data_IF_660429714889
#
_entry.id   IF_660429714889
#
_cell.length_a   1.000
_cell.length_b   1.000
_cell.length_c   1.000
_cell.angle_alpha   90.00
_cell.angle_beta   90.00
_cell.angle_gamma   90.00
#
_symmetry.space_group_name_H-M   'P 1'
#
loop_
_entity.id
_entity.type
_entity.pdbx_description
1 polymer ?
#
# COMPACT_ATOMS: atom_id res chain seq x y z
N UNK A 1 -1.19 -65.78 -35.17
CA UNK A 1 -0.80 -64.62 -34.18
C UNK A 1 -1.59 -63.96 -32.67
N UNK A 2 -1.00 -64.48 -31.87
CA UNK A 2 -1.65 -64.45 -30.29
C UNK A 2 -1.39 -63.03 -29.94
N UNK A 3 -2.25 -62.26 -30.05
CA UNK A 3 -2.44 -60.99 -29.04
C UNK A 3 -1.72 -61.16 -27.74
N UNK A 4 -0.66 -59.69 -27.58
CA UNK A 4 -0.17 -60.18 -26.29
C UNK A 4 -1.07 -59.48 -25.15
N UNK A 5 -0.84 -60.60 -24.03
CA UNK A 5 -1.97 -60.83 -22.74
C UNK A 5 -1.80 -59.50 -22.26
N UNK A 6 -2.37 -58.34 -21.57
CA UNK A 6 -2.69 -56.97 -21.01
C UNK A 6 -1.72 -58.03 -19.65
N UNK A 7 -1.18 -58.21 -19.06
CA UNK A 7 -0.90 -58.45 -17.73
C UNK A 7 -1.80 -57.49 -16.41
N UNK A 8 -2.61 -58.18 -15.80
CA UNK A 8 -2.86 -57.03 -14.78
C UNK A 8 -2.58 -56.19 -14.01
N UNK A 9 -2.48 -55.18 -14.33
CA UNK A 9 -1.77 -54.30 -13.67
C UNK A 9 -1.89 -54.45 -11.98
N UNK A 10 -0.87 -54.56 -11.11
CA UNK A 10 -1.35 -54.81 -9.74
C UNK A 10 -2.11 -53.62 -8.91
N UNK A 11 -2.85 -54.01 -8.26
CA UNK A 11 -4.02 -53.27 -7.22
C UNK A 11 -2.81 -51.94 -7.07
N UNK A 12 -3.56 -51.05 -7.23
CA UNK A 12 -2.67 -49.60 -6.65
C UNK A 12 -2.57 -49.74 -5.21
N UNK A 13 -2.02 -49.74 -4.10
CA UNK A 13 -2.42 -49.37 -2.48
C UNK A 13 -3.58 -48.89 -2.30
N UNK A 14 -4.86 -48.37 -1.78
CA UNK A 14 -5.67 -47.71 -1.81
C UNK A 14 -5.44 -46.53 -0.68
N UNK A 15 -4.81 -45.88 -1.20
CA UNK A 15 -4.06 -44.41 -0.63
C UNK A 15 -5.37 -43.92 0.42
N UNK A 16 -5.22 -44.29 1.60
CA UNK A 16 -5.95 -44.14 2.75
C UNK A 16 -5.98 -42.09 2.63
N UNK A 17 -7.47 -41.86 3.07
CA UNK A 17 -7.86 -40.35 2.67
C UNK A 17 -7.00 -39.66 3.51
N UNK A 18 -6.04 -38.65 3.00
CA UNK A 18 -5.58 -37.77 3.65
C UNK A 18 -5.99 -36.88 4.41
N UNK A 19 -5.56 -35.75 5.38
CA UNK A 19 -5.99 -35.72 6.00
C UNK A 19 -6.67 -34.19 5.68
N UNK A 20 -7.61 -33.68 5.58
CA UNK A 20 -7.88 -32.44 4.83
C UNK A 20 -7.58 -31.06 5.50
N UNK A 21 -6.76 -30.21 4.69
CA UNK A 21 -5.87 -29.50 5.10
C UNK A 21 -5.99 -28.12 5.23
N UNK A 22 -7.89 -27.99 4.64
CA UNK A 22 -8.93 -26.97 4.79
C UNK A 22 -8.67 -26.30 6.19
N UNK A 23 -8.69 -26.93 7.32
CA UNK A 23 -9.18 -26.17 8.84
C UNK A 23 -7.57 -25.82 9.25
N UNK A 24 -6.82 -26.29 9.19
CA UNK A 24 -5.15 -25.28 8.99
C UNK A 24 -5.42 -23.97 8.36
N UNK A 25 -5.62 -23.93 7.42
CA UNK A 25 -5.54 -22.30 6.05
C UNK A 25 -6.60 -21.59 6.90
N UNK A 26 -7.60 -21.89 7.09
CA UNK A 26 -8.95 -21.05 7.92
C UNK A 26 -8.42 -21.09 9.48
N UNK A 27 -7.57 -21.72 10.25
CA UNK A 27 -6.94 -21.13 11.68
C UNK A 27 -6.00 -20.17 11.15
N UNK A 28 -5.16 -20.25 10.28
CA UNK A 28 -4.17 -19.34 10.16
C UNK A 28 -4.55 -18.05 9.17
N UNK A 29 -6.05 -18.06 8.58
CA UNK A 29 -6.72 -17.29 8.47
C UNK A 29 -7.21 -16.07 9.34
N UNK A 30 -7.57 -16.77 10.27
CA UNK A 30 -8.44 -16.54 11.66
C UNK A 30 -7.31 -15.70 12.76
N UNK A 31 -6.12 -16.26 13.08
CA UNK A 31 -5.27 -15.96 13.66
C UNK A 31 -4.84 -14.42 12.75
N UNK A 32 -4.53 -14.60 11.84
CA UNK A 32 -4.05 -12.99 10.73
C UNK A 32 -5.59 -12.26 10.79
N UNK A 33 -6.50 -12.56 10.87
CA UNK A 33 -7.36 -11.12 11.18
C UNK A 33 -7.64 -11.17 12.50
N UNK A 34 -7.56 -11.72 13.25
CA UNK A 34 -7.60 -11.56 14.79
C UNK A 34 -6.69 -10.45 15.40
N UNK A 35 -5.24 -10.68 14.79
CA UNK A 35 -3.84 -10.48 15.20
C UNK A 35 -4.06 -8.87 14.56
N UNK A 36 -4.71 -8.51 13.29
CA UNK A 36 -4.97 -7.38 12.83
C UNK A 36 -6.01 -6.63 13.23
N UNK A 37 -7.07 -6.99 13.70
CA UNK A 37 -8.25 -6.08 14.28
C UNK A 37 -7.78 -5.75 15.87
N UNK A 38 -7.32 -6.67 16.67
CA UNK A 38 -6.78 -6.59 17.63
C UNK A 38 -5.78 -4.88 17.79
N UNK A 39 -4.46 -5.28 16.96
CA UNK A 39 -3.38 -4.26 16.42
C UNK A 39 -4.47 -2.69 16.47
N UNK A 40 -5.05 -3.29 15.81
CA UNK A 40 -6.24 -1.71 15.05
C UNK A 40 -6.77 -1.41 16.60
N UNK A 41 -7.59 -2.20 17.53
CA UNK A 41 -8.45 -1.81 18.35
C UNK A 41 -7.24 -1.38 19.79
N UNK A 42 -5.97 -1.72 19.41
CA UNK A 42 -5.19 -0.89 20.98
C UNK A 42 -4.56 0.14 19.79
N UNK A 43 -4.30 0.61 18.48
CA UNK A 43 -3.85 1.62 17.98
C UNK A 43 -4.68 2.65 17.60
N UNK A 44 -6.27 2.38 17.58
CA UNK A 44 -6.46 3.21 16.78
C UNK A 44 -8.11 4.30 17.53
N UNK A 45 -7.52 4.20 18.90
CA UNK A 45 -8.05 4.97 19.87
C UNK A 45 -7.26 6.43 19.72
N UNK A 46 -5.79 6.81 19.53
CA UNK A 46 -5.50 7.31 19.06
C UNK A 46 -5.06 8.10 17.85
N UNK A 47 -5.81 7.20 16.72
CA UNK A 47 -5.29 7.58 15.37
C UNK A 47 -5.97 8.46 14.84
N UNK A 48 -7.87 8.47 15.51
CA UNK A 48 -8.87 8.75 15.17
C UNK A 48 -9.13 9.89 15.98
N UNK A 49 -9.30 10.12 17.06
CA UNK A 49 -9.07 11.23 17.72
C UNK A 49 -8.10 12.51 17.27
N UNK A 50 -7.42 12.13 17.06
CA UNK A 50 -5.93 13.20 16.15
C UNK A 50 -6.53 13.86 14.92
N UNK A 51 -7.19 12.87 13.91
CA UNK A 51 -7.59 13.26 12.07
C UNK A 51 -8.83 14.36 12.36
N UNK A 52 -9.91 14.29 12.97
CA UNK A 52 -11.07 14.76 13.17
C UNK A 52 -11.76 14.64 12.01
N UNK A 53 -12.06 13.01 11.41
CA UNK A 53 -12.44 12.91 10.63
C UNK A 53 -13.43 11.97 11.10
N UNK A 54 -14.85 11.84 10.69
CA UNK A 54 -16.18 11.52 11.46
C UNK A 54 -15.96 9.88 11.73
N UNK A 55 -16.06 8.78 12.57
CA UNK A 55 -15.80 7.18 12.60
C UNK A 55 -16.81 6.47 11.67
N UNK A 56 -15.97 6.00 10.51
CA UNK A 56 -16.55 4.83 9.13
C UNK A 56 -17.22 4.34 10.47
N UNK A 57 -17.52 4.24 11.33
CA UNK A 57 -18.28 2.70 12.29
C UNK A 57 -17.41 1.51 12.89
N UNK A 58 -17.64 0.92 13.54
CA UNK A 58 -16.78 -0.12 14.25
C UNK A 58 -16.91 -1.01 12.99
N UNK A 59 -17.97 -1.87 11.85
CA UNK A 59 -17.63 -2.25 11.13
C UNK A 59 -16.43 -2.39 9.92
N UNK A 60 -16.09 -0.75 9.46
CA UNK A 60 -15.08 -0.77 8.98
C UNK A 60 -14.02 -0.64 9.65
N UNK A 61 -13.79 0.40 10.67
CA UNK A 61 -12.51 -0.06 11.57
C UNK A 61 -11.63 -1.24 11.80
N UNK A 62 -12.67 -2.04 12.36
CA UNK A 62 -12.57 -3.53 12.67
C UNK A 62 -12.40 -4.67 11.14
N UNK A 63 -13.67 -4.28 10.82
CA UNK A 63 -13.83 -4.83 9.42
C UNK A 63 -12.74 -5.16 8.19
N UNK A 64 -12.22 -3.85 7.96
CA UNK A 64 -11.61 -3.87 6.73
C UNK A 64 -10.06 -4.38 7.10
N UNK A 65 -9.30 -4.59 8.21
CA UNK A 65 -8.18 -4.84 8.77
C UNK A 65 -7.98 -6.37 8.39
N UNK A 66 -9.52 -6.88 9.00
CA UNK A 66 -9.44 -8.52 9.13
C UNK A 66 -9.93 -9.04 8.42
N UNK A 67 -10.70 -8.64 7.11
CA UNK A 67 -10.88 -8.60 5.47
C UNK A 67 -9.42 -8.71 5.11
N UNK A 68 -8.99 -7.84 4.94
CA UNK A 68 -7.16 -7.09 4.54
C UNK A 68 -6.25 -8.40 4.75
N UNK A 69 -6.18 -9.00 6.33
CA UNK A 69 -5.65 -9.64 6.49
C UNK A 69 -5.78 -11.59 5.75
N UNK A 70 -7.41 -11.79 5.88
CA UNK A 70 -7.78 -13.03 5.42
C UNK A 70 -7.74 -13.23 4.16
N UNK A 71 -7.35 -11.97 3.44
CA UNK A 71 -7.38 -11.72 1.83
C UNK A 71 -5.84 -11.93 1.49
N UNK A 72 -4.79 -11.28 2.27
CA UNK A 72 -3.46 -11.39 2.42
C UNK A 72 -2.74 -13.02 2.49
N UNK A 73 -3.85 -13.76 3.57
CA UNK A 73 -3.38 -15.07 3.73
C UNK A 73 -3.77 -15.41 2.68
N UNK A 74 -4.83 -15.19 2.04
CA UNK A 74 -5.61 -16.09 0.71
C UNK A 74 -4.82 -15.89 -0.66
N UNK A 75 -4.35 -15.05 -0.51
CA UNK A 75 -3.01 -14.61 -2.17
C UNK A 75 -2.41 -15.39 -1.78
N UNK A 76 -1.22 -15.17 -0.66
CA UNK A 76 0.11 -16.25 -0.26
C UNK A 76 -0.33 -17.58 -0.09
N UNK A 77 -1.17 -18.48 0.08
CA UNK A 77 -1.91 -19.52 0.03
C UNK A 77 -1.75 -19.91 -1.77
N UNK A 78 -2.52 -19.32 -2.49
CA UNK A 78 -2.64 -19.43 -3.94
C UNK A 78 -0.96 -19.02 -4.07
N UNK A 79 -0.28 -18.38 -4.17
CA UNK A 79 0.75 -18.17 -4.74
C UNK A 79 1.34 -19.47 -4.48
N UNK A 80 1.55 -20.11 -3.30
CA UNK A 80 2.03 -20.86 -2.57
C UNK A 80 1.83 -22.24 -2.87
N UNK A 81 0.58 -22.86 -3.49
CA UNK A 81 -0.03 -23.78 -4.06
C UNK A 81 0.18 -23.77 -5.54
N UNK A 82 0.49 -22.85 -6.59
CA UNK A 82 0.93 -22.81 -7.69
C UNK A 82 2.66 -23.22 -7.49
N UNK A 83 3.51 -22.47 -6.55
CA UNK A 83 4.96 -22.81 -6.73
C UNK A 83 4.96 -23.85 -6.10
N UNK A 84 3.83 -24.80 -5.71
CA UNK A 84 4.17 -26.50 -4.94
C UNK A 84 4.09 -26.92 -6.55
N UNK A 85 2.64 -26.66 -6.95
CA UNK A 85 2.28 -27.46 -8.37
C UNK A 85 3.76 -27.26 -9.29
N UNK A 86 3.97 -26.19 -9.66
CA UNK A 86 4.99 -25.37 -10.65
C UNK A 86 6.27 -26.48 -10.56
N UNK A 87 6.61 -26.29 -9.33
CA UNK A 87 8.32 -26.30 -9.38
C UNK A 87 8.40 -27.36 -8.17
N UNK A 88 7.83 -27.44 -7.30
CA UNK A 88 8.02 -28.37 -5.84
C UNK A 88 8.28 -29.97 -6.25
N UNK A 89 6.88 -30.13 -6.95
CA UNK A 89 6.53 -31.60 -7.30
C UNK A 89 6.78 -32.02 -8.93
N UNK A 90 6.70 -32.77 -9.14
CA UNK A 90 6.77 -33.34 -10.43
C UNK A 90 5.91 -33.80 -11.14
N UNK A 91 5.83 -33.33 -12.22
CA UNK A 91 4.28 -33.74 -13.27
C UNK A 91 4.67 -34.82 -13.96
N UNK A 92 3.61 -35.31 -14.52
CA UNK A 92 3.39 -37.01 -15.06
C UNK A 92 4.56 -36.93 -16.28
N UNK A 93 4.62 -37.89 -16.22
CA UNK A 93 5.58 -38.13 -17.98
C UNK A 93 5.09 -37.91 -19.24
N UNK A 94 3.55 -37.38 -18.87
CA UNK A 94 2.86 -36.96 -20.39
C UNK A 94 2.54 -35.48 -20.09
N UNK A 95 2.84 -35.01 -18.86
CA UNK A 95 2.98 -33.48 -18.90
C UNK A 95 1.91 -33.02 -18.37
N UNK A 96 1.05 -33.88 -18.06
CA UNK A 96 -0.41 -33.60 -17.38
C UNK A 96 -0.11 -33.41 -15.57
N UNK A 97 -0.65 -32.56 -15.10
CA UNK A 97 -0.17 -32.44 -13.56
C UNK A 97 -0.53 -33.96 -12.72
N UNK A 98 0.57 -34.27 -11.83
CA UNK A 98 0.04 -35.24 -11.02
C UNK A 98 -0.65 -34.97 -9.99
N UNK A 99 -1.07 -36.04 -9.52
CA UNK A 99 -2.42 -35.76 -8.04
C UNK A 99 -1.99 -34.88 -7.28
N UNK A 100 -0.82 -34.85 -6.92
CA UNK A 100 -0.30 -33.61 -5.68
C UNK A 100 -0.28 -32.49 -6.23
N UNK A 101 0.52 -32.14 -7.80
CA UNK A 101 0.17 -30.93 -8.26
C UNK A 101 -1.14 -30.58 -8.65
N UNK A 102 -2.36 -31.28 -9.14
CA UNK A 102 -3.71 -30.88 -8.99
C UNK A 102 -4.21 -30.74 -7.59
N UNK A 103 -4.24 -31.44 -6.60
CA UNK A 103 -4.61 -31.02 -5.84
C UNK A 103 -4.18 -29.30 -5.12
N UNK A 104 -2.85 -29.15 -5.49
CA UNK A 104 -1.71 -28.09 -5.27
C UNK A 104 -3.13 -26.80 -6.10
N UNK A 105 -2.80 -26.92 -7.56
CA UNK A 105 -4.17 -26.48 -7.92
C UNK A 105 -5.12 -25.68 -7.83
N UNK A 106 -5.68 -27.02 -7.29
CA UNK A 106 -7.67 -26.96 -6.69
C UNK A 106 -7.32 -26.05 -5.02
N UNK A 107 -6.37 -26.43 -4.75
CA UNK A 107 -6.11 -25.05 -3.17
C UNK A 107 -5.67 -23.60 -3.72
N UNK A 108 -5.07 -23.75 -4.61
CA UNK A 108 -4.98 -22.04 -5.03
C UNK A 108 -6.05 -21.90 -5.86
N UNK A 109 -7.11 -22.37 -6.79
CA UNK A 109 -8.26 -22.22 -7.02
C UNK A 109 -9.17 -21.52 -5.86
N UNK A 110 -9.46 -22.63 -4.80
CA UNK A 110 -10.29 -21.75 -3.67
C UNK A 110 -9.71 -20.95 -2.91
N UNK A 111 -8.16 -20.61 -2.85
CA UNK A 111 -7.40 -19.00 -2.23
C UNK A 111 -7.38 -18.27 -3.24
N UNK A 112 -7.51 -18.45 -4.11
CA UNK A 112 -7.72 -17.38 -5.33
C UNK A 112 -9.51 -16.89 -5.29
N UNK A 113 -10.39 -17.51 -5.11
CA UNK A 113 -11.56 -17.15 -4.98
C UNK A 113 -11.97 -16.47 -3.88
N UNK A 114 -11.25 -16.51 -2.60
CA UNK A 114 -11.35 -16.46 -0.97
C UNK A 114 -10.46 -14.68 -1.44
N UNK A 115 -9.43 -14.56 -2.03
CA UNK A 115 -8.88 -13.27 -2.25
C UNK A 115 -9.82 -12.43 -3.43
N UNK A 116 -10.14 -13.10 -4.16
CA UNK A 116 -11.27 -12.12 -4.69
C UNK A 116 -12.36 -11.53 -4.24
N UNK A 117 -12.70 -12.61 -3.12
CA UNK A 117 -14.02 -12.00 -2.77
C UNK A 117 -13.52 -10.88 -1.43
N UNK A 118 -12.48 -11.44 -1.10
CA UNK A 118 -11.75 -10.42 0.06
C UNK A 118 -11.70 -9.00 -0.79
N UNK A 119 -10.84 -9.04 -2.03
CA UNK A 119 -10.79 -8.01 -2.25
C UNK A 119 -12.01 -6.91 -3.24
N UNK A 120 -12.85 -7.55 -3.17
CA UNK A 120 -14.49 -6.73 -3.66
C UNK A 120 -14.64 -6.27 -2.51
N UNK A 121 -14.99 -6.95 -1.72
CA UNK A 121 -15.56 -6.53 -0.37
C UNK A 121 -14.63 -5.28 0.50
N UNK A 122 -13.16 -5.47 0.13
CA UNK A 122 -12.43 -4.44 0.44
C UNK A 122 -12.83 -2.95 -0.23
N UNK A 123 -13.13 -2.78 -1.26
CA UNK A 123 -13.45 -1.95 -2.43
C UNK A 123 -14.80 -0.94 -1.16
N UNK A 124 -15.52 -1.33 -1.15
CA UNK A 124 -16.55 -0.41 -0.11
C UNK A 124 -16.41 -0.20 0.84
N UNK A 125 -15.28 -1.26 1.66
CA UNK A 125 -14.60 -0.85 2.93
C UNK A 125 -13.87 0.48 3.10
N UNK A 126 -12.85 0.57 2.11
CA UNK A 126 -12.08 1.70 1.57
C UNK A 126 -12.89 2.73 1.49
N UNK A 127 -13.71 2.46 0.78
CA UNK A 127 -14.52 4.19 0.23
C UNK A 127 -15.10 4.26 1.39
N UNK A 128 -15.71 3.63 2.25
CA UNK A 128 -16.39 3.97 3.74
C UNK A 128 -15.21 4.99 4.47
N UNK A 129 -14.04 4.01 4.40
CA UNK A 129 -12.41 4.77 5.22
C UNK A 129 -12.74 6.18 5.14
N UNK A 130 -11.96 6.12 3.47
CA UNK A 130 -11.74 7.01 3.21
C UNK A 130 -12.68 8.24 3.25
N UNK A 131 -13.70 7.98 3.09
CA UNK A 131 -14.80 9.30 3.45
C UNK A 131 -15.41 9.62 4.51
N UNK A 132 -15.42 8.79 5.48
CA UNK A 132 -15.79 9.04 7.16
C UNK A 132 -17.64 8.50 6.79
N UNK A 133 -17.90 8.10 6.14
CA UNK A 133 -19.50 7.81 5.87
C UNK A 133 -19.35 5.85 6.41
N UNK A 134 -20.83 5.46 7.05
CA UNK A 134 -20.62 4.46 7.63
C UNK A 134 -20.88 3.34 5.79
N UNK A 135 -20.53 1.84 6.08
CA UNK A 135 -20.53 1.25 5.17
C UNK A 135 -22.03 1.12 3.95
N UNK A 136 -22.92 1.29 5.04
CA UNK A 136 -24.30 1.13 4.40
C UNK A 136 -24.84 2.20 3.63
N UNK A 137 -24.24 3.32 3.76
CA UNK A 137 -24.03 5.03 3.00
C UNK A 137 -22.72 4.30 1.64
N UNK A 138 -21.46 4.14 2.00
CA UNK A 138 -20.17 4.02 0.99
C UNK A 138 -20.74 2.76 -0.01
N UNK A 139 -21.40 1.67 0.19
CA UNK A 139 -21.78 0.64 -0.70
C UNK A 139 -23.52 0.72 -1.72
N UNK A 140 -23.77 2.24 -1.72
CA UNK A 140 -24.84 2.59 -2.22
C UNK A 140 -24.31 2.78 -4.34
N UNK A 141 -24.88 2.73 -5.35
CA UNK A 141 -24.11 2.58 -6.61
C UNK A 141 -23.81 3.57 -7.12
N UNK A 142 -24.69 5.05 -6.30
CA UNK A 142 -24.55 6.19 -6.70
C UNK A 142 -23.33 6.62 -6.10
N UNK A 143 -22.70 6.64 -4.63
CA UNK A 143 -21.92 6.65 -3.98
C UNK A 143 -19.97 5.96 -4.71
N UNK A 144 -20.42 4.41 -4.89
CA UNK A 144 -19.93 3.93 -4.57
C UNK A 144 -18.56 3.83 -6.29
N UNK A 145 -19.73 4.04 -7.28
CA UNK A 145 -19.32 4.08 -8.31
C UNK A 145 -18.66 5.40 -8.80
N UNK A 146 -18.79 6.62 -8.41
CA UNK A 146 -18.20 8.00 -8.34
C UNK A 146 -17.11 7.89 -7.71
N UNK A 147 -16.83 7.55 -6.48
CA UNK A 147 -15.62 7.27 -5.16
C UNK A 147 -14.64 6.19 -5.99
N UNK A 148 -14.86 4.94 -6.46
CA UNK A 148 -14.19 3.97 -7.18
C UNK A 148 -12.93 4.73 -7.93
N UNK A 149 -12.84 5.63 -9.10
CA UNK A 149 -11.92 6.45 -10.13
C UNK A 149 -11.59 7.74 -8.78
N UNK A 150 -11.69 7.82 -8.07
CA UNK A 150 -11.31 9.26 -6.85
C UNK A 150 -10.17 8.62 -5.92
N UNK A 151 -10.79 7.34 -5.58
CA UNK A 151 -9.59 6.96 -4.46
C UNK A 151 -8.87 5.72 -5.28
N UNK A 152 -7.48 6.12 -5.16
CA UNK A 152 -6.77 5.37 -5.63
C UNK A 152 -6.88 3.92 -5.09
N UNK A 153 -6.52 3.56 -3.96
CA UNK A 153 -6.80 2.31 -2.92
C UNK A 153 -7.75 1.43 -3.35
N UNK A 154 -8.92 1.81 -3.51
CA UNK A 154 -10.29 1.33 -4.18
C UNK A 154 -9.90 1.13 -5.65
N UNK A 155 -9.30 2.00 -6.48
CA UNK A 155 -8.55 1.16 -7.99
C UNK A 155 -8.26 -0.10 -7.57
N UNK A 156 -7.11 -0.40 -6.61
CA UNK A 156 -6.15 -0.98 -6.61
C UNK A 156 -6.86 -2.48 -6.14
N UNK A 157 -7.56 -2.27 -5.26
CA UNK A 157 -8.50 -3.50 -4.85
C UNK A 157 -9.55 -4.29 -6.18
N UNK A 158 -10.19 -3.17 -6.95
CA UNK A 158 -10.76 -3.07 -8.16
C UNK A 158 -9.89 -3.85 -9.15
N UNK A 159 -8.61 -3.53 -9.18
CA UNK A 159 -7.82 -4.27 -10.53
C UNK A 159 -7.53 -5.62 -9.62
N UNK A 160 -7.25 -5.88 -7.76
CA UNK A 160 -6.77 -7.11 -7.87
C UNK A 160 -7.86 -8.06 -7.90
N UNK A 161 -9.10 -7.95 -7.41
CA UNK A 161 -10.52 -8.69 -7.35
C UNK A 161 -10.41 -9.20 -9.12
N UNK A 162 -10.08 -8.20 -10.36
CA UNK A 162 -10.13 -8.71 -11.61
C UNK A 162 -9.17 -9.74 -11.84
N UNK A 163 -7.92 -9.21 -11.31
CA UNK A 163 -6.95 -10.07 -11.83
C UNK A 163 -7.01 -11.74 -11.33
N UNK A 164 -7.44 -11.39 -9.54
CA UNK A 164 -7.67 -12.84 -8.66
C UNK A 164 -8.86 -13.98 -9.13
N UNK A 165 -10.02 -12.86 -9.75
CA UNK A 165 -11.23 -14.04 -10.58
C UNK A 165 -10.68 -14.30 -11.65
N UNK A 166 -9.14 -13.95 -12.49
CA UNK A 166 -8.76 -14.48 -13.79
C UNK A 166 -7.35 -15.67 -13.26
N UNK A 167 -7.20 -15.38 -12.06
CA UNK A 167 -6.35 -16.75 -11.53
C UNK A 167 -7.57 -17.74 -10.85
N UNK A 168 -8.19 -17.35 -10.68
CA UNK A 168 -9.37 -18.43 -9.63
C UNK A 168 -10.02 -19.48 -10.88
N UNK A 169 -10.42 -18.78 -12.02
CA UNK A 169 -10.65 -19.50 -13.49
C UNK A 169 -9.69 -19.94 -14.12
N UNK A 170 -8.60 -19.52 -14.22
CA UNK A 170 -7.09 -20.16 -15.15
C UNK A 170 -6.59 -21.41 -14.43
N UNK A 171 -6.84 -21.14 -12.62
CA UNK A 171 -6.62 -22.42 -12.12
C UNK A 171 -7.80 -23.51 -11.88
N UNK A 172 -8.87 -23.57 -12.46
CA UNK A 172 -10.10 -24.38 -12.98
C UNK A 172 -9.78 -25.16 -13.80
N UNK A 173 -9.35 -24.46 -15.19
CA UNK A 173 -9.42 -24.56 -16.68
C UNK A 173 -8.23 -25.44 -16.61
N UNK A 174 -6.79 -25.40 -16.23
CA UNK A 174 -5.53 -26.04 -16.19
C UNK A 174 -4.95 -27.24 -15.66
N UNK A 175 -5.40 -28.78 -16.78
CA UNK A 175 -4.83 -29.81 -16.00
C UNK A 175 -3.53 -30.28 -16.74
N UNK A 176 -2.64 -29.31 -17.50
CA UNK A 176 -1.23 -29.74 -18.01
C UNK A 176 -0.53 -28.69 -17.36
N UNK A 177 0.84 -29.14 -17.32
CA UNK A 177 1.64 -27.87 -16.08
C UNK A 177 2.58 -27.10 -17.28
N UNK A 178 2.50 -27.06 -18.68
CA UNK A 178 2.82 -26.28 -18.86
C UNK A 178 1.93 -24.75 -18.90
N UNK A 179 1.07 -24.45 -18.39
CA UNK A 179 0.53 -23.63 -18.09
C UNK A 179 0.42 -22.95 -16.71
N UNK A 180 1.12 -24.03 -15.78
CA UNK A 180 1.25 -23.50 -13.79
C UNK A 180 2.27 -22.87 -13.89
N UNK A 181 3.36 -22.12 -14.52
CA UNK A 181 4.36 -21.10 -14.63
C UNK A 181 3.29 -19.82 -14.31
N UNK A 182 3.01 -19.35 -15.83
CA UNK A 182 2.34 -18.63 -16.35
C UNK A 182 1.42 -18.14 -15.09
N UNK A 183 0.35 -19.16 -14.60
CA UNK A 183 -0.55 -18.70 -13.26
C UNK A 183 0.29 -18.67 -12.09
N UNK A 184 1.10 -19.04 -11.65
CA UNK A 184 1.86 -18.58 -10.64
C UNK A 184 2.52 -17.06 -11.13
N UNK A 185 2.85 -16.82 -11.86
CA UNK A 185 3.44 -15.17 -12.59
C UNK A 185 2.34 -14.02 -12.27
N UNK A 186 0.76 -14.84 -13.13
CA UNK A 186 -0.26 -14.26 -12.64
C UNK A 186 -0.86 -14.43 -11.02
N UNK A 187 -0.68 -15.04 -10.56
CA UNK A 187 -0.85 -15.07 -8.82
C UNK A 187 0.13 -14.02 -8.18
N UNK A 188 1.41 -13.92 -8.73
CA UNK A 188 2.63 -12.71 -8.27
C UNK A 188 1.99 -11.15 -8.41
N UNK A 189 1.09 -11.19 -10.18
CA UNK A 189 0.28 -9.80 -10.57
C UNK A 189 -0.54 -9.70 -9.81
N UNK A 190 -1.23 -10.46 -8.80
CA UNK A 190 -2.69 -9.80 -8.09
C UNK A 190 -1.92 -8.97 -6.90
N UNK A 191 -0.57 -9.35 -6.66
CA UNK A 191 0.16 -8.10 -5.34
C UNK A 191 0.46 -6.54 -5.54
N UNK A 192 0.66 -6.83 -7.41
CA UNK A 192 1.09 -5.76 -7.97
C UNK A 192 0.25 -4.43 -8.00
N UNK A 193 -1.47 -4.39 -8.04
CA UNK A 193 -1.93 -3.08 -7.72
C UNK A 193 -1.92 -2.14 -6.33
N UNK A 194 -2.05 -3.27 -5.68
CA UNK A 194 -1.68 -2.81 -3.63
C UNK A 194 0.28 -2.08 -3.53
N UNK A 195 1.03 -2.91 -4.24
CA UNK A 195 2.67 -2.91 -4.10
C UNK A 195 2.91 -1.38 -5.10
N UNK A 196 1.94 -0.88 -5.90
CA UNK A 196 2.14 0.18 -6.70
C UNK A 196 0.94 1.51 -6.11
N UNK A 197 0.61 1.37 -5.02
CA UNK A 197 -0.11 2.01 -4.56
C UNK A 197 0.44 2.61 -3.37
N UNK A 198 1.79 2.13 -3.08
CA UNK A 198 1.98 2.60 -2.26
C UNK A 198 2.52 4.18 -1.94
N UNK A 199 2.38 4.88 -1.13
CA UNK A 199 3.07 6.30 -1.46
C UNK A 199 4.51 7.05 -0.62
N UNK A 200 5.35 5.55 -0.92
CA UNK A 200 6.67 5.74 -0.08
C UNK A 200 7.18 6.46 -0.92
N UNK A 201 7.05 7.67 -1.03
CA UNK A 201 8.14 8.36 -0.77
C UNK A 201 7.72 10.00 -1.42
N UNK A 202 7.22 11.09 -1.02
CA UNK A 202 7.39 12.21 -1.36
C UNK A 202 9.06 12.73 -0.94
N UNK A 203 9.92 12.48 -2.31
CA UNK A 203 11.41 12.41 -2.39
C UNK A 203 12.04 11.86 -3.72
N UNK A 204 13.48 12.40 -3.48
CA UNK A 204 14.11 11.67 -4.91
C UNK A 204 14.20 10.30 -4.80
N UNK A 205 13.80 9.41 -3.61
CA UNK A 205 14.12 7.80 -4.10
C UNK A 205 13.12 6.80 -4.14
N UNK A 206 11.63 7.43 -4.80
CA UNK A 206 10.89 6.66 -5.05
C UNK A 206 11.09 5.63 -6.04
N UNK A 207 11.90 5.50 -6.99
CA UNK A 207 11.93 3.86 -7.87
C UNK A 207 12.36 2.99 -6.58
N UNK A 208 13.49 4.03 -5.76
CA UNK A 208 14.15 2.41 -4.89
C UNK A 208 13.41 1.68 -3.90
N UNK A 209 12.45 3.11 -3.22
CA UNK A 209 11.15 2.59 -2.54
C UNK A 209 10.01 1.68 -2.73
N UNK A 210 9.86 1.82 -4.14
CA UNK A 210 8.61 0.90 -4.86
C UNK A 210 9.37 -0.25 -4.83
N UNK A 211 10.51 0.01 -5.28
CA UNK A 211 10.94 -1.69 -5.79
C UNK A 211 11.52 -2.96 -4.99
N UNK A 212 12.04 -1.84 -3.83
CA UNK A 212 12.25 -2.81 -2.84
C UNK A 212 10.75 -3.47 -2.34
N UNK A 213 9.90 -2.53 -2.15
CA UNK A 213 8.87 -3.07 -1.23
C UNK A 213 8.40 -3.76 -2.48
N UNK A 214 8.22 -4.01 -3.79
CA UNK A 214 7.89 -5.34 -4.39
C UNK A 214 8.41 -6.07 -4.36
N UNK A 215 10.07 -6.42 -4.38
CA UNK A 215 10.60 -7.32 -4.02
C UNK A 215 10.53 -8.26 -2.52
N UNK A 216 10.33 -7.23 -1.59
CA UNK A 216 9.94 -7.97 -0.41
C UNK A 216 8.30 -8.78 -0.44
N UNK A 217 7.24 -7.90 -1.60
CA UNK A 217 6.23 -8.88 -0.92
C UNK A 217 6.14 -10.00 -1.79
N UNK A 218 6.98 -10.50 -2.99
CA UNK A 218 6.68 -11.68 -3.60
C UNK A 218 7.66 -12.74 -2.80
N UNK A 219 9.05 -12.08 -2.66
CA UNK A 219 9.85 -12.94 -1.46
C UNK A 219 8.90 -13.64 -0.19
N UNK A 220 8.23 -12.98 0.46
CA UNK A 220 7.36 -12.79 2.09
C UNK A 220 6.29 -13.96 1.16
N UNK A 221 5.86 -13.74 -0.11
CA UNK A 221 4.44 -14.65 -0.78
C UNK A 221 4.92 -15.80 -1.17
N UNK A 222 6.01 -15.68 -1.69
CA UNK A 222 6.84 -17.29 -2.25
C UNK A 222 7.54 -18.33 -1.08
N UNK A 223 8.21 -17.59 0.16
CA UNK A 223 8.21 -18.16 1.06
C UNK A 223 7.24 -18.58 2.13
N UNK A 224 6.37 -17.56 2.47
CA UNK A 224 5.31 -17.69 3.52
C UNK A 224 4.38 -18.94 2.65
N UNK A 225 4.18 -19.04 1.41
CA UNK A 225 2.95 -19.30 0.89
C UNK A 225 3.41 -20.83 0.71
N UNK A 226 4.60 -20.75 -0.09
CA UNK A 226 5.68 -22.25 0.05
C UNK A 226 5.85 -23.48 0.95
N UNK A 227 5.71 -22.88 2.32
CA UNK A 227 5.63 -23.19 3.38
C UNK A 227 4.08 -23.58 4.00
N UNK A 228 3.40 -22.79 3.59
CA UNK A 228 1.71 -23.24 3.51
C UNK A 228 1.76 -24.29 2.76
N UNK A 229 1.94 -24.35 1.36
CA UNK A 229 1.85 -25.79 0.29
C UNK A 229 2.27 -26.60 0.83
N UNK A 230 3.99 -26.65 1.29
CA UNK A 230 4.68 -27.55 2.14
C UNK A 230 3.74 -28.41 2.76
N UNK A 231 3.72 -27.46 3.86
CA UNK A 231 2.85 -27.96 5.28
C UNK A 231 1.90 -29.08 4.66
N UNK A 232 0.58 -28.23 3.77
CA UNK A 232 -0.15 -29.16 3.38
C UNK A 232 0.16 -30.29 2.68
N UNK A 233 0.91 -30.37 1.61
CA UNK A 233 1.38 -31.49 0.87
C UNK A 233 2.23 -32.25 2.11
N UNK A 234 2.43 -32.10 2.60
CA UNK A 234 3.55 -33.42 4.31
C UNK A 234 2.17 -33.54 5.24
N UNK A 235 0.93 -32.86 5.37
CA UNK A 235 0.03 -33.60 5.83
C UNK A 235 -1.06 -34.43 5.28
N UNK A 236 -0.96 -34.43 3.81
CA UNK A 236 -1.89 -35.07 3.10
C UNK A 236 -1.49 -35.87 2.76
N UNK A 237 0.16 -36.38 3.26
CA UNK A 237 0.98 -37.64 3.04
C UNK A 237 1.34 -37.73 1.26
N UNK A 238 1.57 -36.38 0.82
CA UNK A 238 1.82 -36.11 -0.76
C UNK A 238 3.15 -37.28 -0.98
N UNK A 239 2.97 -37.48 -2.13
CA UNK A 239 3.98 -38.09 -2.81
C UNK A 239 5.75 -37.34 -2.88
N UNK A 240 6.97 -37.19 -2.91
CA UNK A 240 7.81 -37.08 -3.11
C UNK A 240 8.13 -35.55 -2.11
N UNK A 241 7.34 -36.03 -0.97
CA UNK A 241 7.62 -34.83 0.34
C UNK A 241 8.94 -34.45 0.12
N UNK A 242 10.19 -35.19 0.31
CA UNK A 242 11.18 -35.34 0.31
C UNK A 242 12.37 -34.31 -0.70
N UNK A 243 11.60 -34.54 -2.17
CA UNK A 243 12.12 -33.78 -3.18
C UNK A 243 11.44 -32.15 -3.07
N UNK A 244 9.90 -32.30 -2.60
CA UNK A 244 9.56 -30.77 -2.69
C UNK A 244 10.32 -29.97 -1.74
N UNK A 245 10.42 -30.74 -0.29
CA UNK A 245 11.34 -30.39 0.83
C UNK A 245 12.42 -29.96 0.28
N UNK A 246 13.67 -30.28 -0.04
CA UNK A 246 14.69 -29.84 -0.72
C UNK A 246 14.31 -28.51 -1.36
N UNK A 247 13.52 -28.62 -2.80
CA UNK A 247 13.35 -27.56 -3.59
C UNK A 247 13.14 -26.51 -3.03
N UNK A 248 12.01 -26.55 -2.32
CA UNK A 248 11.26 -25.34 -1.27
C UNK A 248 12.58 -25.08 -0.55
N UNK A 249 13.47 -25.86 0.25
CA UNK A 249 14.69 -25.05 0.59
C UNK A 249 15.71 -24.06 0.17
N UNK A 250 15.83 -24.54 -0.95
CA UNK A 250 16.77 -23.33 -1.81
C UNK A 250 15.87 -22.21 -2.11
N UNK A 251 14.32 -22.53 -2.48
CA UNK A 251 13.49 -21.04 -2.77
C UNK A 251 13.50 -20.29 -1.30
N UNK A 252 13.18 -20.71 -0.40
CA UNK A 252 12.99 -20.12 1.02
C UNK A 252 14.46 -19.25 1.12
N UNK A 253 15.99 -20.38 1.02
CA UNK A 253 17.40 -19.49 1.18
C UNK A 253 17.24 -17.80 0.51
N UNK A 254 16.56 -18.38 -0.87
CA UNK A 254 17.08 -17.03 -1.94
C UNK A 254 15.68 -16.16 -1.24
N UNK A 255 14.63 -16.15 -1.32
CA UNK A 255 13.48 -15.24 -0.77
C UNK A 255 14.10 -14.86 0.75
N UNK A 256 14.60 -15.13 1.78
CA UNK A 256 15.06 -14.91 2.79
C UNK A 256 16.21 -13.97 2.61
N UNK A 257 17.22 -14.32 1.68
CA UNK A 257 17.69 -13.36 1.12
C UNK A 257 17.25 -11.75 0.48
N UNK A 258 16.81 -12.15 -0.46
CA UNK A 258 15.64 -10.99 -1.11
C UNK A 258 14.59 -10.33 0.09
N UNK A 259 14.38 -10.63 1.22
CA UNK A 259 13.94 -10.30 1.77
C UNK A 259 14.67 -9.49 2.87
N UNK A 260 16.02 -10.03 3.84
CA UNK A 260 17.26 -9.36 4.27
C UNK A 260 17.36 -7.95 3.85
N UNK A 261 17.84 -8.12 2.21
CA UNK A 261 18.22 -6.86 1.34
C UNK A 261 17.26 -5.63 1.03
N UNK A 262 15.59 -6.35 0.97
CA UNK A 262 14.99 -5.21 0.80
C UNK A 262 14.59 -4.66 1.87
N UNK A 263 14.77 -5.17 3.21
CA UNK A 263 14.42 -4.78 4.23
C UNK A 263 15.45 -3.81 4.79
N UNK A 264 16.49 -3.77 4.70
CA UNK A 264 17.86 -2.95 5.36
C UNK A 264 18.10 -1.83 3.84
N UNK A 265 17.45 -1.93 2.71
CA UNK A 265 17.18 -0.78 1.83
C UNK A 265 16.32 -0.07 2.31
N UNK A 266 15.33 -0.29 2.83
CA UNK A 266 13.66 0.28 2.74
C UNK A 266 14.10 0.42 4.72
N UNK A 267 14.87 0.49 5.04
CA UNK A 267 15.21 0.97 6.48
C UNK A 267 16.50 2.45 6.43
N UNK A 268 17.10 1.47 5.49
CA UNK A 268 18.63 3.29 5.49
C UNK A 268 17.36 4.22 4.74
N UNK A 269 16.77 4.16 3.25
CA UNK A 269 16.18 5.25 2.83
C UNK A 269 15.09 6.03 4.06
N UNK A 270 14.97 5.32 4.76
CA UNK A 270 13.74 5.84 5.59
C UNK A 270 14.57 6.48 6.66
N UNK A 271 15.18 6.18 7.38
CA UNK A 271 15.65 7.20 8.85
C UNK A 271 17.75 7.07 9.05
N UNK A 272 18.13 7.98 9.36
CA UNK A 272 19.73 7.86 9.22
C UNK A 272 19.86 7.36 10.64
N UNK A 273 21.11 6.55 10.30
CA UNK A 273 21.07 5.30 11.58
C UNK A 273 21.26 5.68 12.68
N UNK A 274 21.65 7.21 13.44
CA UNK A 274 21.57 7.75 14.44
C UNK A 274 19.97 7.80 15.16
N UNK A 275 18.77 7.75 14.81
CA UNK A 275 18.02 8.00 15.04
C UNK A 275 17.00 5.89 14.80
N UNK A 276 18.14 5.58 14.98
CA UNK A 276 17.34 3.73 15.16
C UNK A 276 17.26 3.09 15.98
N UNK A 277 17.84 3.67 17.14
CA UNK A 277 17.39 3.63 18.47
C UNK A 277 16.64 4.91 19.53
N UNK A 278 16.82 5.53 19.01
CA UNK A 278 16.08 7.02 19.42
C UNK A 278 14.44 7.02 19.11
N UNK A 279 14.00 6.59 17.96
CA UNK A 279 12.93 6.68 17.09
C UNK A 279 11.96 5.67 17.47
N UNK A 280 10.87 5.71 17.90
CA UNK A 280 9.80 4.90 17.58
C UNK A 280 9.63 3.44 16.47
N UNK A 281 10.39 4.31 15.38
CA UNK A 281 9.96 3.34 13.85
C UNK A 281 11.53 2.59 13.54
N UNK A 282 12.78 3.54 14.78
CA UNK A 282 13.66 2.43 14.82
C UNK A 282 13.79 1.16 15.38
N UNK A 283 12.98 1.16 16.74
CA UNK A 283 12.35 0.21 17.38
C UNK A 283 11.83 -0.83 16.76
N UNK A 284 10.92 0.02 15.66
CA UNK A 284 10.09 -1.30 14.67
C UNK A 284 11.03 -1.81 13.44
N UNK A 285 12.20 -1.13 13.33
CA UNK A 285 12.79 -1.49 12.11
C UNK A 285 13.49 -2.57 12.96
N UNK A 286 14.61 -2.34 14.30
CA UNK A 286 15.12 -3.42 14.73
C UNK A 286 14.38 -4.24 15.18
N UNK A 287 13.10 -4.25 15.88
CA UNK A 287 12.28 -5.57 15.45
C UNK A 287 11.59 -6.49 14.63
N UNK A 288 11.41 -5.67 13.55
CA UNK A 288 11.58 -6.31 12.24
C UNK A 288 13.08 -7.26 11.70
N UNK A 289 14.09 -6.46 12.03
CA UNK A 289 15.01 -7.30 11.98
C UNK A 289 15.38 -8.75 12.64
N UNK A 290 15.25 -8.74 14.15
CA UNK A 290 14.66 -9.54 15.38
C UNK A 290 13.96 -10.69 14.73
N UNK A 291 12.62 -10.51 14.43
CA UNK A 291 11.85 -11.53 13.93
C UNK A 291 12.09 -12.05 12.61
N UNK A 292 13.18 -11.31 11.27
CA UNK A 292 13.79 -11.53 10.26
C UNK A 292 14.91 -13.02 10.59
N UNK A 293 15.93 -12.66 11.93
CA UNK A 293 16.82 -13.81 12.32
C UNK A 293 16.14 -15.04 12.73
N UNK A 294 15.25 -14.64 13.88
CA UNK A 294 14.48 -16.10 14.61
C UNK A 294 13.95 -16.88 13.35
N UNK A 295 12.94 -16.17 12.23
CA UNK A 295 12.80 -17.01 11.18
C UNK A 295 14.11 -17.84 10.41
N UNK A 296 14.93 -16.83 10.20
CA UNK A 296 15.83 -17.74 9.43
C UNK A 296 16.55 -18.79 10.64
N UNK A 297 16.39 -18.28 11.68
CA UNK A 297 16.89 -19.89 12.96
C UNK A 297 16.43 -21.01 13.05
N UNK A 298 14.88 -20.90 12.58
CA UNK A 298 13.66 -21.84 12.72
C UNK A 298 14.07 -22.74 11.24
N UNK A 299 14.40 -21.92 10.02
CA UNK A 299 14.61 -22.39 9.01
C UNK A 299 15.86 -23.30 8.93
N UNK A 300 16.60 -22.94 9.50
CA UNK A 300 18.01 -23.27 9.54
C UNK A 300 17.77 -24.56 10.31
N UNK A 301 17.54 -24.54 11.92
CA UNK A 301 16.66 -26.20 12.61
C UNK A 301 15.43 -26.57 11.85
N UNK A 302 14.76 -26.56 10.79
CA UNK A 302 14.05 -27.41 9.87
C UNK A 302 15.03 -27.96 8.84
N UNK A 303 15.78 -27.46 7.76
CA UNK A 303 16.62 -28.04 7.68
C UNK A 303 17.49 -28.64 8.24
N UNK A 304 18.24 -28.78 8.97
CA UNK A 304 19.26 -29.62 10.24
C UNK A 304 18.11 -31.10 10.25
N UNK A 305 16.71 -31.22 11.05
CA UNK A 305 16.44 -31.70 11.63
C UNK A 305 14.83 -32.59 10.41
N UNK A 306 14.22 -31.82 9.50
CA UNK A 306 13.57 -32.22 8.40
C UNK A 306 14.09 -32.62 7.48
N UNK A 307 15.41 -32.35 6.51
CA UNK A 307 15.95 -33.07 5.45
C UNK A 307 16.46 -34.42 5.84
N UNK A 308 17.43 -34.51 6.69
CA UNK A 308 18.16 -35.81 7.12
C UNK A 308 16.84 -37.41 7.60
N UNK A 309 15.80 -36.51 8.07
CA UNK A 309 14.28 -37.42 8.24
C UNK A 309 13.54 -37.74 7.44
N UNK A 310 13.64 -37.09 6.27
CA UNK A 310 13.05 -37.37 5.28
C UNK A 310 13.84 -38.29 4.17
N UNK A 311 15.15 -38.11 4.26
CA UNK A 311 16.53 -38.83 3.18
C UNK A 311 16.13 -39.88 4.23
N UNK A 312 16.39 -40.29 5.42
CA UNK A 312 16.28 -41.52 5.98
C UNK A 312 14.74 -42.33 6.00
N UNK A 313 13.76 -41.77 5.61
CA UNK A 313 12.81 -42.14 6.08
C UNK A 313 12.06 -41.26 4.98
N UNK A 314 11.67 -41.43 3.81
CA UNK A 314 10.35 -40.00 3.01
C UNK A 314 8.89 -40.10 3.80
N UNK A 315 8.45 -41.84 4.55
CA UNK A 315 7.40 -41.27 5.27
C UNK A 315 7.44 -40.48 6.63
N UNK A 316 8.41 -40.24 7.85
CA UNK A 316 9.22 -39.71 8.66
C UNK A 316 8.55 -38.06 8.60
N UNK A 317 7.89 -37.20 8.39
CA UNK A 317 7.28 -36.39 8.21
C UNK A 317 6.95 -35.85 9.21
N UNK A 318 7.16 -35.67 10.80
CA UNK A 318 6.39 -35.38 11.96
C UNK A 318 7.44 -34.42 11.99
N UNK A 319 8.74 -34.35 11.66
CA UNK A 319 9.92 -33.09 12.12
C UNK A 319 9.55 -31.50 11.23
N UNK A 320 9.08 -32.00 10.13
CA UNK A 320 8.79 -31.22 9.03
C UNK A 320 7.28 -30.49 9.19
N UNK A 321 6.62 -31.01 9.95
CA UNK A 321 5.07 -30.80 9.94
C UNK A 321 5.10 -29.49 11.38
N UNK A 322 6.01 -29.95 12.48
CA UNK A 322 6.15 -29.61 14.02
C UNK A 322 6.58 -28.06 13.28
N UNK A 323 7.82 -27.95 12.28
CA UNK A 323 8.60 -26.88 12.59
C UNK A 323 7.91 -25.93 11.61
N UNK A 324 7.42 -26.45 10.17
CA UNK A 324 6.65 -25.71 9.30
C UNK A 324 5.22 -25.27 10.39
N UNK A 325 4.19 -26.18 10.80
CA UNK A 325 3.46 -25.50 11.70
C UNK A 325 3.91 -24.67 12.62
N UNK A 326 4.83 -24.41 13.49
CA UNK A 326 4.93 -23.34 14.46
C UNK A 326 5.26 -22.10 13.73
N UNK A 327 6.50 -22.15 12.35
CA UNK A 327 6.76 -21.36 11.56
C UNK A 327 5.85 -20.69 10.69
N UNK A 328 4.21 -21.58 10.35
CA UNK A 328 3.21 -20.75 9.84
C UNK A 328 2.17 -20.17 10.41
N UNK A 329 1.98 -20.44 12.00
CA UNK A 329 1.48 -19.55 12.48
C UNK A 329 2.28 -18.05 12.82
N UNK A 330 3.55 -18.38 13.28
CA UNK A 330 4.18 -16.72 13.32
C UNK A 330 4.10 -16.07 11.72
N UNK A 331 3.92 -16.82 10.94
CA UNK A 331 3.87 -16.33 9.19
C UNK A 331 2.59 -15.53 9.29
N UNK A 332 1.43 -16.30 9.88
CA UNK A 332 -0.04 -15.47 9.79
C UNK A 332 -0.09 -14.32 10.96
N UNK A 333 0.84 -14.23 12.32
CA UNK A 333 0.89 -13.80 12.75
C UNK A 333 1.19 -12.28 12.55
N UNK A 334 2.38 -12.39 12.08
CA UNK A 334 3.38 -11.28 11.27
C UNK A 334 2.17 -10.18 10.04
N UNK A 335 1.32 -11.19 9.35
CA UNK A 335 0.80 -10.70 8.42
C UNK A 335 0.07 -9.57 9.17
N UNK A 336 -1.20 -10.45 9.84
CA UNK A 336 -1.75 -9.65 10.90
C UNK A 336 -1.25 -8.40 11.53
N UNK A 337 -0.18 -8.28 11.96
CA UNK A 337 0.78 -7.06 12.71
C UNK A 337 0.70 -6.03 11.77
N UNK A 338 1.12 -6.80 10.36
CA UNK A 338 1.45 -5.86 9.39
C UNK A 338 0.41 -5.32 8.74
N UNK A 339 -0.34 -5.87 8.38
CA UNK A 339 -1.84 -5.35 8.20
C UNK A 339 -2.30 -4.30 9.49
N UNK A 340 -1.98 -4.47 10.80
CA UNK A 340 -2.85 -3.58 11.36
C UNK A 340 -1.88 -2.27 11.66
N UNK A 341 -0.54 -2.57 11.92
CA UNK A 341 0.39 -1.25 11.79
C UNK A 341 -0.12 -0.55 10.66
N UNK A 342 0.00 -0.80 9.30
CA UNK A 342 -0.53 -0.57 8.01
C UNK A 342 -1.42 0.62 8.32
N UNK A 343 -2.59 1.11 9.08
CA UNK A 343 -2.91 1.74 9.62
C UNK A 343 -2.41 3.14 10.88
N UNK A 344 -1.31 2.79 11.13
CA UNK A 344 -0.70 3.73 12.09
C UNK A 344 0.18 4.64 11.33
N UNK A 345 -0.10 5.84 11.91
CA UNK A 345 0.53 6.76 10.67
C UNK A 345 2.33 6.59 10.80
N UNK A 346 2.81 7.20 10.34
CA UNK A 346 4.25 7.18 10.06
C UNK A 346 4.82 8.05 11.24
N UNK A 347 5.34 8.66 11.63
CA UNK A 347 6.37 9.59 12.46
C UNK A 347 6.70 11.00 11.78
N UNK A 348 5.97 11.62 12.94
CA UNK A 348 6.27 12.97 12.19
C UNK A 348 7.96 13.27 12.34
N UNK A 349 8.00 13.51 10.46
CA UNK A 349 9.98 14.20 10.32
C UNK A 349 9.32 15.60 11.24
N UNK A 350 9.80 15.89 12.52
CA UNK A 350 9.77 17.11 12.83
C UNK A 350 11.78 17.81 11.99
N UNK A 351 10.96 18.53 11.00
CA UNK A 351 11.81 19.21 10.37
C UNK A 351 11.22 20.48 11.02
N UNK A 352 12.18 20.78 11.82
CA UNK A 352 12.44 22.63 12.54
C UNK A 352 12.80 23.32 11.54
N UNK A 353 12.18 23.95 10.74
CA UNK A 353 12.08 24.96 9.78
C UNK A 353 11.76 25.64 10.85
N UNK A 354 12.99 26.51 11.10
CA UNK A 354 13.32 27.98 11.97
C UNK A 354 12.18 28.71 11.51
N UNK A 355 11.01 28.63 12.52
CA UNK A 355 9.93 29.85 11.73
C UNK A 355 10.56 31.10 11.54
N UNK A 356 10.78 31.94 10.59
CA UNK A 356 11.12 33.15 10.15
C UNK A 356 10.20 33.95 11.30
N UNK A 357 10.76 34.66 12.17
CA UNK A 357 10.48 35.14 13.18
C UNK A 357 10.00 36.87 12.46
N UNK A 358 9.00 37.21 12.19
CA UNK A 358 8.81 38.96 11.39
C UNK A 358 8.35 39.13 12.80
N UNK A 359 10.28 39.93 13.02
CA UNK A 359 10.26 40.64 14.23
C UNK A 359 10.33 42.30 13.23
N UNK A 360 9.40 42.65 12.62
CA UNK A 360 9.93 44.20 11.94
C UNK A 360 8.74 45.12 12.33
N UNK A 361 7.26 44.82 13.12
CA UNK A 361 6.20 45.14 12.90
C UNK A 361 6.30 46.57 14.22
N UNK A 362 7.44 46.19 15.36
CA UNK A 362 7.47 47.61 16.18
C UNK A 362 8.43 48.73 15.81
N UNK A 363 8.98 48.56 15.00
CA UNK A 363 10.20 49.89 14.34
C UNK A 363 9.47 50.94 13.66
N UNK A 364 8.57 50.99 12.94
CA UNK A 364 8.04 51.83 12.05
C UNK A 364 7.31 53.07 12.78
N UNK A 365 6.30 52.26 13.84
CA UNK A 365 5.58 53.50 15.01
C UNK A 365 6.33 54.96 15.61
N UNK A 366 7.48 54.32 15.94
CA UNK A 366 8.27 55.34 16.63
C UNK A 366 8.93 56.30 15.85
N UNK A 367 8.99 56.49 14.55
CA UNK A 367 9.95 57.44 13.93
C UNK A 367 8.75 58.57 13.15
N UNK A 368 7.69 57.97 13.21
CA UNK A 368 6.75 59.09 12.81
C UNK A 368 5.78 60.04 13.84
N UNK A 369 6.57 60.06 15.07
CA UNK A 369 6.29 60.94 16.20
C UNK A 369 7.24 62.32 16.63
N UNK A 370 8.21 62.34 16.07
CA UNK A 370 8.99 63.23 15.71
C UNK A 370 9.73 64.44 14.63
N UNK A 371 8.59 64.05 14.08
CA UNK A 371 8.80 65.13 12.91
C UNK A 371 7.69 65.62 12.58
N UNK A 372 7.09 66.63 13.71
CA UNK A 372 6.24 67.74 13.08
C UNK A 372 6.47 68.47 14.24
N UNK A 373 7.61 69.03 14.48
CA UNK A 373 8.37 70.54 15.17
C UNK A 373 9.35 70.95 14.95
N UNK A 374 9.54 72.29 13.67
CA UNK A 374 10.30 73.02 13.42
C UNK A 374 9.90 73.83 12.34
N UNK A 375 9.29 75.47 12.88
CA UNK A 375 8.62 75.89 12.12
C UNK A 375 9.84 77.05 11.01
N UNK A 376 9.12 78.00 10.17
CA UNK A 376 9.52 79.14 9.50
C UNK A 376 10.60 79.25 9.25
N UNK A 377 11.40 79.78 7.69
CA UNK A 377 12.26 80.96 7.38
C UNK A 377 12.58 80.25 6.18
N UNK A 378 12.44 81.60 5.37
CA UNK A 378 13.54 82.47 4.28
C UNK A 378 14.24 81.45 3.45
N UNK A 379 14.00 81.74 2.29
CA UNK A 379 14.76 82.75 0.72
C UNK A 379 15.83 81.85 0.41
N UNK A 380 15.75 81.68 -0.87
CA UNK A 380 16.81 82.09 -2.42
C UNK A 380 17.49 80.14 -3.13
N UNK A 381 16.78 80.41 -4.05
CA UNK A 381 17.86 79.96 -5.18
C UNK A 381 18.51 78.89 -5.31
N UNK A 382 18.08 78.41 -6.43
CA UNK A 382 19.49 77.48 -7.75
C UNK A 382 19.71 76.05 -6.91
N UNK A 383 19.69 75.14 -8.31
CA UNK A 383 20.33 74.10 -9.33
C UNK A 383 20.40 72.96 -8.55
N UNK A 384 19.43 72.34 -9.03
CA UNK A 384 19.98 70.62 -9.46
C UNK A 384 20.99 69.96 -8.86
N UNK A 385 21.46 68.64 -9.03
CA UNK A 385 20.20 67.38 -8.81
C UNK A 385 20.65 66.13 -7.66
N UNK A 386 19.62 65.76 -7.03
CA UNK A 386 20.02 64.84 -6.06
C UNK A 386 20.62 63.49 -6.58
N UNK A 387 21.85 63.25 -6.33
CA UNK A 387 22.38 61.28 -5.77
C UNK A 387 21.74 61.03 -4.72
N UNK A 388 21.08 59.64 -5.41
CA UNK A 388 20.41 58.97 -4.77
C UNK A 388 21.23 58.00 -4.33
N UNK A 389 21.63 57.73 -2.65
CA UNK A 389 22.58 56.99 -2.61
C UNK A 389 21.95 55.05 -2.50
N UNK A 390 21.92 54.43 -3.60
CA UNK A 390 21.73 53.20 -3.55
C UNK A 390 22.55 52.39 -2.01
N UNK A 391 21.22 52.10 -1.81
CA UNK A 391 21.92 51.19 -0.30
C UNK A 391 21.08 49.71 -0.77
N UNK A 392 22.69 49.01 -0.93
CA UNK A 392 21.87 47.40 -1.22
C UNK A 392 21.49 46.65 0.08
N UNK A 393 19.99 46.19 -0.88
CA UNK A 393 19.29 44.79 0.46
C UNK A 393 20.05 43.22 -0.50
N UNK A 394 20.54 42.74 -0.38
CA UNK A 394 20.55 41.12 -0.38
C UNK A 394 19.40 40.72 -0.02
N UNK A 395 18.59 40.00 -0.92
CA UNK A 395 17.64 39.73 -0.75
C UNK A 395 17.88 37.83 -1.00
N UNK A 396 18.17 36.73 0.30
CA UNK A 396 18.51 35.56 0.63
C UNK A 396 17.09 34.99 -0.13
N UNK A 397 17.00 34.01 -1.05
CA UNK A 397 15.61 33.20 -2.09
C UNK A 397 15.64 32.37 -0.93
N UNK A 398 13.92 32.10 -0.71
CA UNK A 398 12.85 30.85 -0.23
C UNK A 398 12.38 30.68 -0.66
N UNK A 399 12.56 29.30 -1.49
CA UNK A 399 11.57 28.79 -2.60
C UNK A 399 10.52 28.23 -1.48
N UNK A 400 8.89 28.24 -1.75
CA UNK A 400 8.14 27.86 -1.63
C UNK A 400 6.26 28.42 -1.73
N UNK A 401 6.17 28.84 -3.35
CA UNK A 401 4.43 29.37 -3.21
C UNK A 401 3.70 28.10 -3.20
N UNK A 402 2.84 27.83 -2.17
CA UNK A 402 1.44 26.87 -2.04
C UNK A 402 0.25 27.94 -2.08
N UNK A 403 -0.10 27.26 -3.17
CA UNK A 403 -1.34 28.14 -3.27
C UNK A 403 -2.43 27.82 -2.20
N UNK A 404 -2.68 29.11 -1.86
CA UNK A 404 -4.26 28.82 -1.14
C UNK A 404 -5.44 29.39 -1.49
N UNK A 405 -6.09 28.70 -2.10
CA UNK A 405 -7.26 28.82 -2.90
C UNK A 405 -8.25 28.87 -2.14
N UNK A 406 -8.60 29.92 -1.45
CA UNK A 406 -10.53 30.20 -1.11
C UNK A 406 -11.26 29.33 -0.70
N UNK A 407 -11.63 29.07 0.51
CA UNK A 407 -13.35 29.12 1.01
C UNK A 407 -13.62 29.95 2.05
N UNK A 408 -14.32 30.43 0.69
CA UNK A 408 -15.48 31.24 2.18
C UNK A 408 -15.22 30.78 3.49
N UNK A 409 -15.49 31.56 4.77
CA UNK A 409 -16.15 31.38 5.75
C UNK A 409 -16.42 32.26 6.70
N UNK A 410 -18.01 32.73 6.56
CA UNK A 410 -18.79 33.50 7.00
C UNK A 410 -18.37 34.28 8.60
N UNK A 411 -18.14 35.36 8.34
CA UNK A 411 -18.42 35.68 9.78
C UNK A 411 -19.41 36.92 9.97
N UNK A 412 -19.81 36.73 11.15
CA UNK A 412 -21.22 37.59 11.78
C UNK A 412 -21.08 38.67 12.24
N UNK A 413 -22.14 40.00 11.82
CA UNK A 413 -21.61 41.22 12.41
C UNK A 413 -21.84 41.70 13.66
N UNK A 414 -20.62 41.99 14.17
CA UNK A 414 -20.56 42.41 15.83
C UNK A 414 -21.12 44.31 15.58
N UNK A 415 -21.87 44.79 15.85
CA UNK A 415 -22.86 45.96 16.37
C UNK A 415 -22.21 47.30 16.61
N UNK A 416 -22.29 48.20 15.71
CA UNK A 416 -21.62 49.75 15.89
C UNK A 416 -21.22 50.21 14.36
N UNK A 417 -22.22 50.71 14.06
CA UNK A 417 -22.12 52.33 12.94
C UNK A 417 -23.40 51.88 12.48
N UNK A 418 -24.10 53.32 12.87
CA UNK A 418 -24.98 53.88 11.96
C UNK A 418 -24.85 55.24 11.34
N UNK A 419 -25.81 55.25 10.68
CA UNK A 419 -25.97 56.46 9.39
C UNK A 419 -24.81 56.48 7.86
N UNK A 420 -25.30 56.24 6.86
CA UNK A 420 -25.71 57.39 5.86
C UNK A 420 -25.74 56.42 5.16
N UNK A 421 -27.67 56.35 4.73
CA UNK A 421 -28.60 55.94 3.54
C UNK A 421 -27.92 56.34 2.55
N UNK A 422 -27.71 56.41 1.23
CA UNK A 422 -28.15 56.59 0.19
C UNK A 422 -28.61 55.59 -1.03
N UNK A 423 -29.91 55.62 -1.05
CA UNK A 423 -30.75 54.79 -1.87
C UNK A 423 -29.86 54.99 -3.65
N UNK A 424 -30.02 53.57 -4.01
CA UNK A 424 -29.72 53.67 -5.68
C UNK A 424 -30.40 52.56 -5.97
N UNK A 425 -31.63 52.72 -6.75
CA UNK A 425 -32.27 51.16 -7.65
C UNK A 425 -31.29 50.94 -8.98
N UNK A 426 -31.38 49.55 -9.01
CA UNK A 426 -31.21 49.44 -10.74
C UNK A 426 -32.75 49.37 -11.64
N UNK A 427 -32.13 49.98 -12.62
CA UNK A 427 -33.56 49.29 -13.71
C UNK A 427 -33.52 48.06 -14.53
N UNK A 428 -34.71 47.61 -14.29
CA UNK A 428 -35.32 46.41 -15.55
C UNK A 428 -35.51 46.88 -16.82
N UNK A 429 -34.49 46.62 -17.77
CA UNK A 429 -35.17 46.41 -18.68
C UNK A 429 -34.80 45.42 -19.70
N UNK A 430 -35.87 44.19 -19.89
CA UNK A 430 -35.56 43.45 -21.14
C UNK A 430 -35.43 43.25 -22.57
N UNK A 431 -34.52 42.96 -23.00
CA UNK A 431 -34.70 42.23 -24.45
C UNK A 431 -34.96 41.15 -24.93
N UNK A 432 -36.01 40.53 -25.83
CA UNK A 432 -36.07 39.37 -26.18
C UNK A 432 -35.50 39.15 -27.64
N UNK A 433 -34.37 38.23 -28.09
CA UNK A 433 -34.34 38.09 -29.23
C UNK A 433 -34.08 36.75 -29.69
N UNK A 434 -33.92 36.25 -30.97
CA UNK A 434 -33.93 34.51 -30.89
C UNK A 434 -32.73 33.86 -31.18
N UNK A 435 -32.54 32.82 -31.16
CA UNK A 435 -30.89 32.28 -31.39
C UNK A 435 -31.40 31.46 -33.21
N UNK A 436 -29.90 31.47 -33.16
CA UNK A 436 -29.85 29.44 -33.93
C UNK A 436 -27.97 29.53 -33.45
N UNK A 437 -27.97 27.99 -33.15
CA UNK A 437 -26.55 27.53 -32.46
C UNK A 437 -25.97 27.75 -33.94
N UNK A 438 -24.19 27.36 -33.84
CA UNK A 438 -22.88 27.23 -34.53
C UNK A 438 -22.85 26.65 -33.19
N UNK A 439 -21.79 25.30 -33.40
CA UNK A 439 -21.11 24.86 -32.83
C UNK A 439 -19.52 25.16 -33.08
N UNK A 440 -18.65 24.66 -32.23
CA UNK A 440 -17.15 23.88 -32.48
C UNK A 440 -15.83 25.31 -32.52
N UNK A 441 -14.58 25.16 -31.59
CA UNK A 441 -13.77 25.41 -31.69
C UNK A 441 -12.96 26.68 -31.87
N UNK A 442 -11.92 27.45 -30.77
CA UNK A 442 -11.08 26.64 -30.12
C UNK A 442 -10.21 28.13 -29.27
N UNK A 443 -9.76 27.30 -28.51
CA UNK A 443 -8.44 27.97 -27.27
C UNK A 443 -7.56 28.90 -28.11
N UNK A 444 -7.10 29.73 -27.86
CA UNK A 444 -5.99 30.53 -27.34
C UNK A 444 -6.01 32.02 -26.93
N UNK A 445 -5.21 31.94 -25.46
CA UNK A 445 -4.70 33.32 -25.08
C UNK A 445 -3.31 33.08 -24.37
N UNK A 446 -2.15 32.72 -25.43
CA UNK A 446 -0.89 32.33 -25.10
C UNK A 446 -0.20 33.49 -24.36
N UNK A 447 -0.15 32.84 -23.30
CA UNK A 447 1.03 33.93 -22.04
C UNK A 447 2.47 33.50 -22.62
N UNK A 448 3.00 34.98 -23.08
CA UNK A 448 4.57 34.95 -23.36
C UNK A 448 4.88 35.04 -21.77
N UNK A 449 5.74 34.34 -21.02
CA UNK A 449 6.55 34.03 -19.99
C UNK A 449 8.45 34.14 -20.77
N UNK A 450 9.07 35.36 -19.77
CA UNK A 450 10.56 35.20 -20.60
C UNK A 450 10.88 35.19 -18.96
N UNK A 451 12.06 34.42 -19.07
CA UNK A 451 12.74 33.88 -17.24
C UNK A 451 14.18 34.36 -18.00
N UNK A 452 14.48 35.07 -17.29
CA UNK A 452 16.42 35.54 -17.38
C UNK A 452 16.32 35.31 -15.55
N UNK A 453 17.58 35.00 -15.29
CA UNK A 453 18.62 33.70 -14.18
C UNK A 453 18.13 34.19 -12.90
N UNK A 454 17.24 35.43 -13.18
CA UNK A 454 16.76 36.23 -11.52
C UNK A 454 15.74 37.20 -11.25
N UNK A 455 14.73 36.72 -12.58
CA UNK A 455 13.26 37.41 -12.46
C UNK A 455 12.14 36.40 -13.68
N UNK A 456 11.41 36.32 -13.16
CA UNK A 456 10.16 36.14 -14.27
C UNK A 456 8.94 36.90 -14.46
N UNK A 457 8.97 37.77 -15.57
CA UNK A 457 7.45 38.35 -16.27
C UNK A 457 6.39 37.74 -16.82
N UNK A 458 5.43 38.09 -16.46
CA UNK A 458 4.08 37.32 -17.23
C UNK A 458 3.09 38.75 -17.17
N UNK A 459 3.40 38.90 -18.79
CA UNK A 459 1.90 40.68 -18.97
C UNK A 459 0.95 40.05 -20.09
N UNK A 460 -0.46 40.11 -19.80
CA UNK A 460 -1.15 39.98 -20.94
C UNK A 460 -0.46 40.69 -21.98
N UNK A 461 -0.37 40.28 -23.06
CA UNK A 461 -0.48 40.82 -24.76
C UNK A 461 -1.50 41.93 -24.72
N UNK A 462 -1.30 43.03 -24.98
CA UNK A 462 -2.58 43.88 -24.97
C UNK A 462 -2.92 44.08 -26.72
#
# INVERSE_FOLDING_TARGET
MASPELAPSAPSPIRRAGENSVPIFVTLGIIAGLVAAIIVGLSASDALVLLGIPDPGPLTTYGLPAVKAAGEVAAVLAIGSLLLAAFLVPPQRSGVLDVDGYRAVRTASNAAIVWAACALVLVPLTVSDTSGQPLSAAIQPANLWKAIPQIELAGAWRSTAILAVLLAVGTRLILRWSWTPALLLLGVATLMPLALTGHSSSGGSHDLATNSLIWHLVAAALWAGGLFALLAHARRRGAYTDVATRRFSNVATVAFVVMAISGVLNGLVRLPLSELFTSTYGWLLVAKTVALVVLGVFGYLQRRSALPALAADPTARGPLIRFAGGEAIIFAATIGIAVGLGRTPPPRRTSTRPRPRCSWATTWMARRRSRSSRSTGASTSSSAPRRSSWRWCTCSAFDGCASAGTRGRSAAPSPGCLAARRSWSPPRRAWAGTRPRCSACTWVRTWRCRCSRRCCWCSAAR
#
